data_IF_347254332195
#
_entry.id   IF_347254332195
#
_cell.length_a   1.000
_cell.length_b   1.000
_cell.length_c   1.000
_cell.angle_alpha   90.00
_cell.angle_beta   90.00
_cell.angle_gamma   90.00
#
_symmetry.space_group_name_H-M   'P 1'
#
loop_
_entity.id
_entity.type
_entity.pdbx_description
1 polymer ?
#
# COMPACT_ATOMS: atom_id res chain seq x y z
N UNK A 1 -2.94 5.05 9.82
CA UNK A 1 -2.41 6.41 9.24
C UNK A 1 -3.34 7.81 10.02
N UNK A 2 -3.64 8.91 10.34
CA UNK A 2 -3.17 10.13 10.90
C UNK A 2 -3.17 10.44 11.87
N UNK A 3 -2.71 9.11 12.64
CA UNK A 3 -2.66 9.58 14.53
C UNK A 3 -1.54 10.68 14.70
N UNK A 4 -0.64 10.47 13.98
CA UNK A 4 0.58 12.20 13.95
C UNK A 4 0.48 12.51 13.09
N UNK A 5 -0.35 12.76 11.93
CA UNK A 5 -0.41 13.43 10.48
C UNK A 5 -2.20 14.13 11.19
N UNK A 6 -1.67 15.87 10.51
CA UNK A 6 -3.29 16.19 11.04
C UNK A 6 -4.14 15.27 9.81
N UNK A 7 -3.35 15.25 8.37
CA UNK A 7 -4.48 15.05 7.55
C UNK A 7 -3.45 14.82 6.37
N UNK A 8 -4.05 13.85 4.71
CA UNK A 8 -3.40 13.33 3.67
C UNK A 8 -2.66 14.69 3.07
N UNK A 9 -1.78 14.79 2.51
CA UNK A 9 -1.36 16.13 1.61
C UNK A 9 -2.32 16.41 0.28
N UNK A 10 -2.63 17.80 -0.54
CA UNK A 10 -3.61 17.50 -1.19
C UNK A 10 -3.05 16.92 -2.41
N UNK A 11 -1.71 16.71 -2.74
CA UNK A 11 -0.78 16.45 -3.63
C UNK A 11 -1.28 14.94 -3.63
N UNK A 12 -1.40 13.86 -2.22
CA UNK A 12 -1.62 12.79 -2.71
C UNK A 12 -3.04 12.39 -2.74
N UNK A 13 -3.81 13.48 -2.16
CA UNK A 13 -5.52 13.39 -2.89
C UNK A 13 -5.34 13.32 -4.90
N UNK A 14 -4.57 14.58 -4.78
CA UNK A 14 -4.98 14.81 -6.06
C UNK A 14 -4.29 13.54 -7.12
N UNK A 15 -3.24 13.10 -6.84
CA UNK A 15 -2.88 11.87 -7.04
C UNK A 15 -4.16 10.87 -6.87
N UNK A 16 -4.97 10.29 -6.30
CA UNK A 16 -5.73 9.62 -5.68
C UNK A 16 -7.44 9.88 -6.81
N UNK A 17 -7.66 11.13 -7.32
CA UNK A 17 -8.39 11.58 -8.05
C UNK A 17 -7.80 11.14 -9.42
N UNK A 18 -6.72 11.19 -9.88
CA UNK A 18 -6.28 10.26 -11.21
C UNK A 18 -6.08 9.23 -11.36
N UNK A 19 -5.32 8.58 -10.35
CA UNK A 19 -5.35 7.09 -10.50
C UNK A 19 -6.49 6.59 -11.07
N UNK A 20 -6.40 5.46 -11.73
CA UNK A 20 -7.63 4.16 -12.19
C UNK A 20 -8.18 3.19 -10.68
N UNK A 21 -6.66 2.94 -10.53
CA UNK A 21 -6.69 2.16 -9.11
C UNK A 21 -6.08 2.96 -7.87
N UNK A 22 -6.50 2.72 -6.60
CA UNK A 22 -5.73 3.38 -5.42
C UNK A 22 -5.69 2.15 -4.35
N UNK A 23 -4.66 2.16 -4.56
CA UNK A 23 -4.01 0.86 -2.63
C UNK A 23 -3.98 1.23 -1.89
N UNK A 24 -4.24 0.71 -0.45
CA UNK A 24 -4.38 1.20 0.78
C UNK A 24 -3.58 -0.10 1.47
N UNK A 25 -2.50 -0.13 2.45
CA UNK A 25 -1.91 -1.13 2.97
C UNK A 25 -2.58 -1.48 4.39
N UNK A 26 -3.65 -0.48 4.70
CA UNK A 26 -3.79 -0.87 6.40
C UNK A 26 -3.39 0.62 7.30
N UNK A 27 -3.84 0.66 8.26
CA UNK A 27 -3.89 1.55 9.37
C UNK A 27 -4.74 3.12 9.04
N UNK A 28 -6.06 2.51 8.63
CA UNK A 28 -6.87 3.83 8.74
C UNK A 28 -6.80 4.32 9.91
N UNK A 29 -7.09 3.88 11.07
CA UNK A 29 -7.33 4.64 12.12
C UNK A 29 -8.92 4.83 12.39
N UNK A 30 -9.69 5.79 11.46
CA UNK A 30 -10.88 6.11 11.50
C UNK A 30 -11.89 5.63 10.06
N UNK A 31 -12.53 5.66 10.46
CA UNK A 31 -13.85 4.65 9.46
C UNK A 31 -14.12 5.97 8.11
N UNK A 32 -14.37 7.21 8.89
CA UNK A 32 -14.53 8.59 8.05
C UNK A 32 -13.52 8.82 6.72
N UNK A 33 -12.46 8.19 7.37
CA UNK A 33 -11.09 8.45 6.00
C UNK A 33 -11.39 7.29 5.15
N UNK A 34 -11.74 5.93 5.50
CA UNK A 34 -12.10 5.21 4.32
C UNK A 34 -12.96 5.74 3.44
N UNK A 35 -14.30 6.19 4.05
CA UNK A 35 -15.49 6.70 3.46
C UNK A 35 -14.95 7.45 1.97
N UNK A 36 -13.81 8.59 2.57
CA UNK A 36 -13.58 9.26 1.85
C UNK A 36 -12.58 8.87 0.55
N UNK A 37 -11.69 8.16 0.92
CA UNK A 37 -11.11 6.54 -0.29
C UNK A 37 -12.00 6.13 -1.10
N UNK A 38 -13.30 5.65 -0.50
CA UNK A 38 -14.07 5.21 -1.51
C UNK A 38 -14.87 5.68 -2.08
N UNK A 39 -15.13 7.15 -1.54
CA UNK A 39 -15.61 8.15 -2.58
C UNK A 39 -14.31 8.70 -3.66
N UNK A 40 -13.52 8.82 -3.48
CA UNK A 40 -12.55 9.89 -4.33
C UNK A 40 -11.59 8.64 -5.36
N UNK A 41 -11.85 7.40 -4.83
CA UNK A 41 -10.65 6.55 -5.73
C UNK A 41 -11.93 6.21 -6.72
N UNK A 42 -11.26 5.55 -7.79
CA UNK A 42 -11.87 4.87 -9.18
C UNK A 42 -11.95 3.35 -8.67
N UNK A 43 -11.26 2.96 -8.39
CA UNK A 43 -11.50 1.85 -7.67
C UNK A 43 -10.59 1.66 -6.15
N UNK A 44 -11.29 0.93 -4.92
CA UNK A 44 -9.93 1.24 -4.56
C UNK A 44 -9.60 -0.34 -3.61
N UNK A 45 -8.10 -0.19 -3.72
CA UNK A 45 -7.70 -1.92 -3.33
C UNK A 45 -7.63 -1.69 -1.66
N UNK A 46 -7.99 -2.38 -0.91
CA UNK A 46 -7.74 -2.24 0.91
C UNK A 46 -7.48 -3.35 1.33
N UNK A 47 -6.95 -2.73 2.76
CA UNK A 47 -7.21 -4.06 3.98
C UNK A 47 -6.80 -3.25 4.79
N UNK A 48 -7.53 -3.79 6.07
CA UNK A 48 -7.21 -3.46 7.84
C UNK A 48 -5.36 -3.43 7.80
N UNK A 49 -5.40 -2.67 9.12
CA UNK A 49 -3.95 -2.92 9.66
C UNK A 49 -4.27 -3.00 11.10
N UNK A 50 -2.86 -3.11 11.68
CA UNK A 50 -2.53 -3.63 13.36
C UNK A 50 -3.74 -2.47 14.06
N UNK A 51 -3.61 -1.33 13.85
CA UNK A 51 -4.44 -0.11 14.53
C UNK A 51 -5.81 0.03 14.00
N UNK A 52 -6.35 -0.55 13.08
CA UNK A 52 -7.60 -0.51 12.61
C UNK A 52 -8.46 -1.34 13.70
N UNK A 53 -9.53 -0.80 14.01
CA UNK A 53 -10.47 -1.60 15.32
C UNK A 53 -11.59 -2.49 14.36
N UNK A 54 -12.27 -3.06 15.19
CA UNK A 54 -13.52 -4.17 14.89
C UNK A 54 -14.69 -3.25 14.29
N UNK A 55 -14.54 -2.11 13.96
CA UNK A 55 -15.40 -1.07 13.12
C UNK A 55 -15.18 -1.78 11.47
N UNK A 56 -13.72 -2.11 11.27
CA UNK A 56 -13.39 -2.17 10.18
C UNK A 56 -13.22 -3.88 9.30
N UNK A 57 -13.92 -4.61 10.40
CA UNK A 57 -13.74 -6.18 10.15
C UNK A 57 -15.23 -6.62 9.10
N UNK A 58 -15.94 -5.70 9.27
CA UNK A 58 -17.24 -6.05 8.03
C UNK A 58 -16.92 -5.27 6.38
N UNK A 59 -16.03 -4.13 6.77
CA UNK A 59 -15.24 -3.29 5.75
C UNK A 59 -14.10 -4.04 5.14
N UNK A 60 -13.16 -4.32 5.34
CA UNK A 60 -11.66 -4.57 5.24
C UNK A 60 -11.30 -6.18 5.44
N UNK A 61 -10.66 -6.40 4.41
CA UNK A 61 -10.07 -7.72 4.31
C UNK A 61 -9.01 -7.62 4.99
N UNK A 62 -7.99 -9.10 5.96
CA UNK A 62 -6.80 -8.97 6.28
C UNK A 62 -5.37 -8.42 4.87
N UNK A 63 -6.15 -9.48 4.27
CA UNK A 63 -5.29 -9.89 2.82
C UNK A 63 -6.00 -9.56 1.63
N UNK A 64 -5.95 -8.82 0.80
CA UNK A 64 -6.58 -8.36 -0.67
C UNK A 64 -5.87 -8.97 -1.62
N UNK A 65 -6.88 -10.14 -2.51
CA UNK A 65 -6.03 -10.59 -3.78
C UNK A 65 -6.85 -10.21 -5.23
N UNK A 66 -6.54 -9.48 -6.04
CA UNK A 66 -6.91 -9.55 -7.65
C UNK A 66 -6.26 -9.19 -8.71
N UNK A 67 -6.31 -9.68 -9.55
CA UNK A 67 -5.67 -9.07 -11.17
C UNK A 67 -5.82 -8.01 -11.62
N UNK A 68 -4.82 -7.09 -12.14
CA UNK A 68 -5.00 -5.86 -13.28
C UNK A 68 -4.13 -5.88 -13.61
N UNK A 69 -4.94 -6.04 -14.83
CA UNK A 69 -3.97 -5.82 -16.69
C UNK A 69 -3.32 -6.96 -16.58
N UNK A 70 -3.35 -8.21 -15.97
CA UNK A 70 -2.71 -9.50 -16.49
C UNK A 70 -1.24 -9.35 -14.95
N UNK A 71 -1.93 -8.83 -14.34
CA UNK A 71 -1.10 -8.81 -12.85
C UNK A 71 -1.40 -9.48 -11.83
N UNK A 72 -1.40 -10.15 -11.29
CA UNK A 72 -1.51 -10.74 -9.60
C UNK A 72 -0.85 -9.91 -8.55
N UNK A 73 -1.78 -9.65 -7.84
CA UNK A 73 -1.74 -8.57 -6.68
C UNK A 73 -2.42 -8.92 -5.51
N UNK A 74 -1.27 -9.07 -4.31
CA UNK A 74 -1.91 -9.26 -2.99
C UNK A 74 -1.29 -8.16 -2.18
N UNK A 75 -2.04 -7.73 -1.60
CA UNK A 75 -2.31 -6.49 -0.53
C UNK A 75 -2.32 -6.95 1.14
N UNK A 76 -0.77 -7.06 1.76
CA UNK A 76 -0.89 -6.86 3.42
C UNK A 76 -0.14 -5.87 4.12
N UNK A 77 -1.20 -6.08 5.28
CA UNK A 77 -0.40 -4.59 5.79
C UNK A 77 0.69 -5.28 6.36
N UNK A 78 0.86 -6.22 7.07
CA UNK A 78 2.64 -6.27 7.60
C UNK A 78 3.04 -7.87 6.59
N UNK A 79 4.25 -7.86 6.46
CA UNK A 79 5.33 -9.10 6.46
C UNK A 79 5.99 -9.71 7.39
N UNK A 80 5.98 -9.26 8.34
CA UNK A 80 7.02 -9.53 9.55
C UNK A 80 8.37 -9.10 9.48
N UNK A 81 9.34 -9.80 10.29
CA UNK A 81 10.49 -9.04 9.76
C UNK A 81 11.34 -8.70 8.75
N UNK A 82 12.31 -7.93 8.39
CA UNK A 82 13.41 -7.46 7.32
C UNK A 82 14.20 -8.92 7.02
N UNK A 83 14.20 -9.35 7.74
CA UNK A 83 14.71 -10.56 7.44
C UNK A 83 14.35 -11.58 6.64
N UNK A 84 14.88 -12.53 5.69
CA UNK A 84 13.76 -13.91 4.99
C UNK A 84 12.91 -12.90 4.66
N UNK A 85 12.85 -11.35 3.99
CA UNK A 85 11.10 -11.19 4.03
C UNK A 85 10.95 -12.13 2.07
N UNK A 86 11.85 -12.03 1.28
CA UNK A 86 11.44 -12.40 -0.01
C UNK A 86 11.18 -13.59 0.20
N UNK A 87 12.07 -14.65 1.01
CA UNK A 87 11.80 -16.22 0.76
C UNK A 87 10.07 -16.52 1.58
N UNK A 88 9.99 -15.52 2.61
CA UNK A 88 8.44 -15.93 3.37
C UNK A 88 7.78 -15.48 2.83
N UNK A 89 7.66 -14.48 1.58
CA UNK A 89 6.52 -13.83 0.84
C UNK A 89 6.26 -14.87 -0.30
N UNK A 90 7.48 -15.31 -0.89
CA UNK A 90 7.65 -16.10 -1.56
C UNK A 90 6.48 -17.62 -1.64
N UNK A 91 6.91 -18.19 -0.21
CA UNK A 91 5.80 -19.02 0.06
C UNK A 91 4.74 -18.99 0.22
N UNK A 92 4.34 -17.56 0.94
CA UNK A 92 2.91 -17.46 1.17
C UNK A 92 2.11 -16.95 0.23
N UNK A 93 3.08 -16.23 -0.71
CA UNK A 93 2.20 -15.31 -1.90
C UNK A 93 2.36 -15.92 -3.05
N UNK A 94 3.37 -16.95 -3.68
CA UNK A 94 3.84 -17.50 -4.68
C UNK A 94 3.36 -17.71 -6.33
N UNK A 95 1.57 -17.58 -5.78
CA UNK A 95 0.39 -17.20 -6.93
C UNK A 95 0.49 -15.72 -7.03
N UNK A 96 0.87 -15.26 -6.87
CA UNK A 96 0.60 -13.48 -7.03
C UNK A 96 2.35 -13.06 -8.04
N UNK A 97 2.36 -12.10 -8.36
CA UNK A 97 2.89 -11.15 -9.48
C UNK A 97 3.41 -9.69 -8.60
N UNK A 98 3.03 -9.49 -7.60
CA UNK A 98 3.16 -8.35 -6.94
C UNK A 98 2.38 -8.04 -5.36
N UNK A 99 3.53 -7.76 -4.42
CA UNK A 99 3.07 -7.88 -3.10
C UNK A 99 3.01 -6.30 -2.47
N UNK A 100 2.15 -5.18 -2.23
CA UNK A 100 2.25 -4.37 -1.59
C UNK A 100 1.78 -4.78 -0.21
N UNK A 101 2.77 -4.08 0.86
CA UNK A 101 2.47 -3.95 2.04
C UNK A 101 2.81 -2.58 3.02
N UNK A 102 2.49 -2.62 4.46
CA UNK A 102 2.65 -1.45 5.18
C UNK A 102 3.08 -1.50 6.56
N UNK A 103 2.65 -0.94 7.44
CA UNK A 103 3.01 -1.16 8.86
C UNK A 103 4.24 -0.79 8.87
N UNK A 104 5.69 -0.69 8.27
CA UNK A 104 6.77 -0.12 9.26
C UNK A 104 7.10 1.33 8.52
N UNK A 105 6.52 1.94 7.47
CA UNK A 105 6.49 3.38 7.11
C UNK A 105 7.85 3.55 6.37
N UNK A 106 8.59 2.41 5.78
CA UNK A 106 9.71 2.31 5.48
C UNK A 106 9.71 2.44 4.13
N UNK A 107 9.82 2.72 3.25
CA UNK A 107 9.42 2.56 1.75
C UNK A 107 10.12 1.51 1.50
N UNK A 108 10.20 0.24 0.79
CA UNK A 108 10.64 -1.27 0.05
C UNK A 108 10.74 -1.56 -1.14
N UNK A 109 11.50 -1.81 -1.80
CA UNK A 109 11.58 -2.31 -3.20
C UNK A 109 12.49 -3.54 -3.41
N UNK A 110 11.62 -4.65 -3.40
CA UNK A 110 12.62 -5.96 -3.69
C UNK A 110 11.57 -7.22 -4.75
N UNK A 111 12.81 -7.80 -5.05
CA UNK A 111 12.10 -8.80 -5.70
C UNK A 111 12.67 -9.98 -5.13
N UNK A 112 11.93 -11.13 -5.41
CA UNK A 112 12.09 -12.49 -4.33
C UNK A 112 12.87 -13.21 -5.61
N UNK A 113 13.24 -14.64 -5.24
CA UNK A 113 14.20 -15.79 -6.04
C UNK A 113 13.25 -15.98 -7.04
N UNK A 114 11.54 -16.33 -6.61
CA UNK A 114 10.67 -16.64 -7.18
C UNK A 114 10.33 -15.89 -8.67
N UNK A 115 10.66 -14.56 -8.68
CA UNK A 115 10.10 -13.32 -9.37
C UNK A 115 8.84 -12.71 -8.89
N UNK A 116 8.67 -12.49 -7.82
CA UNK A 116 7.77 -11.70 -6.92
C UNK A 116 8.11 -10.18 -6.80
N UNK A 117 7.81 -9.74 -6.72
CA UNK A 117 7.88 -8.19 -7.08
C UNK A 117 7.38 -7.53 -5.95
N UNK A 118 8.26 -7.02 -4.69
CA UNK A 118 7.35 -6.82 -3.06
C UNK A 118 8.11 -5.40 -2.81
N UNK A 119 6.79 -4.41 -2.74
CA UNK A 119 6.68 -2.77 -2.27
C UNK A 119 6.33 -2.35 -1.18
N UNK A 120 6.84 -1.53 -0.64
CA UNK A 120 6.25 -0.69 0.56
C UNK A 120 5.98 0.80 -0.07
N UNK A 121 5.07 1.83 0.19
CA UNK A 121 5.19 3.01 -0.28
C UNK A 121 5.75 3.76 1.07
N UNK A 122 6.13 3.84 2.03
CA UNK A 122 6.48 4.77 2.79
C UNK A 122 5.00 4.60 3.85
N UNK A 123 5.22 5.72 4.27
CA UNK A 123 3.59 6.50 4.78
C UNK A 123 3.82 8.03 4.45
N UNK A 124 2.45 8.24 3.80
CA UNK A 124 2.48 10.07 3.34
C UNK A 124 2.09 10.91 4.32
N UNK A 125 1.79 9.95 6.11
CA UNK A 125 1.15 11.08 6.80
C UNK A 125 2.24 11.05 7.72
N UNK A 126 2.70 9.81 8.19
CA UNK A 126 3.44 9.16 9.59
C UNK A 126 4.91 8.61 9.14
N UNK A 127 6.26 9.69 8.93
CA UNK A 127 6.97 8.90 8.65
C UNK A 127 8.57 8.40 9.44
N UNK A 128 7.58 8.50 10.74
CA UNK A 128 8.52 8.43 11.54
C UNK A 128 9.86 8.65 11.72
N UNK A 129 10.65 7.80 11.96
CA UNK A 129 12.27 7.99 11.60
C UNK A 129 12.57 8.20 10.00
N UNK A 130 11.96 8.17 9.25
CA UNK A 130 12.40 8.38 7.43
C UNK A 130 12.37 10.00 7.33
N UNK A 131 13.71 10.17 6.25
CA UNK A 131 13.79 12.04 6.35
C UNK A 131 12.50 12.68 5.81
N UNK A 132 11.61 11.04 5.18
CA UNK A 132 10.72 11.98 3.90
C UNK A 132 9.20 10.92 4.35
N UNK A 133 8.07 11.86 4.76
CA UNK A 133 6.75 11.23 4.06
C UNK A 133 6.46 10.79 2.62
N UNK A 134 6.15 9.71 1.73
CA UNK A 134 6.19 8.86 0.55
C UNK A 134 5.40 8.76 0.32
N UNK A 135 4.80 8.04 -1.21
CA UNK A 135 3.98 7.28 -1.59
C UNK A 135 4.45 6.63 -2.96
N UNK A 136 3.67 5.89 -3.57
CA UNK A 136 4.06 5.27 -4.90
C UNK A 136 3.17 5.54 -5.55
N UNK A 137 3.76 5.48 -7.04
CA UNK A 137 2.92 5.36 -7.95
C UNK A 137 3.50 4.13 -9.12
N UNK A 138 2.88 3.46 -9.84
CA UNK A 138 3.01 2.61 -10.68
C UNK A 138 2.37 2.36 -12.13
N UNK A 139 2.44 1.48 -12.73
CA UNK A 139 1.70 1.42 -14.26
C UNK A 139 1.90 -0.09 -14.27
N UNK A 140 0.41 -0.70 -14.08
CA UNK A 140 -0.06 -2.23 -14.91
C UNK A 140 -0.04 -2.16 -16.03
N UNK A 141 0.37 -3.03 -17.35
CA UNK A 141 -0.16 -3.09 -18.17
C UNK A 141 0.39 -4.38 -18.62
N UNK A 142 -0.70 -5.38 -19.26
CA UNK A 142 -0.23 -6.25 -20.05
C UNK A 142 0.56 -7.35 -19.45
N UNK A 143 0.68 -7.31 -18.25
CA UNK A 143 1.04 -8.54 -17.54
C UNK A 143 2.04 -7.90 -16.59
N UNK A 144 3.01 -6.75 -16.85
CA UNK A 144 3.91 -5.88 -16.83
C UNK A 144 3.66 -5.07 -15.72
N UNK A 145 4.89 -5.01 -14.53
CA UNK A 145 4.96 -3.39 -13.63
C UNK A 145 5.94 -3.20 -13.82
N UNK A 146 5.69 -1.64 -14.56
CA UNK A 146 6.96 -0.65 -15.02
C UNK A 146 6.04 0.77 -14.25
N UNK A 147 6.99 1.33 -14.73
CA UNK A 147 7.37 2.77 -14.00
C UNK A 147 7.19 2.96 -12.40
N UNK A 148 7.38 2.16 -11.76
CA UNK A 148 7.56 2.25 -10.39
C UNK A 148 8.75 3.11 -9.77
N UNK A 149 7.77 4.63 -9.07
CA UNK A 149 8.61 5.75 -8.69
C UNK A 149 7.89 5.74 -7.03
N UNK A 150 8.64 6.32 -6.34
CA UNK A 150 8.70 6.51 -5.04
C UNK A 150 8.65 8.33 -5.15
N UNK A 151 7.96 8.80 -5.01
CA UNK A 151 7.42 10.47 -4.76
C UNK A 151 7.65 10.58 -3.05
N UNK A 152 8.66 11.47 -2.90
CA UNK A 152 9.41 11.76 -1.91
C UNK A 152 8.25 13.40 -1.15
N UNK A 153 7.48 13.26 -0.26
CA UNK A 153 6.50 14.73 0.30
C UNK A 153 7.89 15.76 0.71
N UNK A 154 7.47 17.49 0.53
CA UNK A 154 8.37 17.99 1.26
C UNK A 154 8.23 17.65 2.98
N UNK A 155 9.54 18.26 3.31
CA UNK A 155 9.52 18.14 4.95
C UNK A 155 8.96 19.74 5.51
N UNK A 156 7.35 19.83 6.05
CA UNK A 156 6.96 20.69 6.25
C UNK A 156 7.24 21.16 7.98
#
# INVERSE_FOLDING_TARGET
MPQRAKALPDEVWAEIDRADVVVHAGDWNRLPLLDEFEDRASTLIAVRGNNDGPEFDDRLPLVARTEIEGVRLAVVHETGSKAGRETRLDAQFGDADLVIFGHSHIPWDSTSDGGLRILNPGSPTDRRREPHRTYLTLVLDAGVIRDVELHRLPTA
#
